data_IF_167730713293
#
_entry.id   IF_167730713293
#
_cell.length_a   1.000
_cell.length_b   1.000
_cell.length_c   1.000
_cell.angle_alpha   90.00
_cell.angle_beta   90.00
_cell.angle_gamma   90.00
#
_symmetry.space_group_name_H-M   'P 1'
#
loop_
_entity.id
_entity.type
_entity.pdbx_description
1 polymer ?
#
# COMPACT_ATOMS: atom_id res chain seq x y z
N UNK A 1 0.64 8.02 -3.38
CA UNK A 1 0.45 8.13 -4.77
C UNK A 1 -1.16 7.64 -5.16
N UNK A 2 -1.51 6.72 -4.78
CA UNK A 2 -2.71 6.24 -4.99
C UNK A 2 -4.36 7.83 -4.24
N UNK A 3 -3.55 8.22 -2.95
CA UNK A 3 -4.70 9.41 -2.46
C UNK A 3 -4.64 10.76 -3.45
N UNK A 4 -3.43 10.40 -3.94
CA UNK A 4 -3.42 11.63 -5.30
C UNK A 4 -3.92 11.50 -6.30
N UNK A 5 -3.88 10.17 -6.93
CA UNK A 5 -4.84 9.44 -8.06
C UNK A 5 -6.52 9.91 -7.72
N UNK A 6 -6.92 9.61 -6.64
CA UNK A 6 -8.16 9.96 -6.29
C UNK A 6 -8.75 11.09 -5.72
N UNK A 7 -7.87 12.43 -5.87
CA UNK A 7 -7.68 13.34 -5.10
C UNK A 7 -7.63 13.61 -3.45
N UNK A 8 -7.58 12.72 -3.05
CA UNK A 8 -7.67 12.50 -1.27
C UNK A 8 -6.31 13.50 -0.46
N UNK A 9 -6.61 13.57 0.70
CA UNK A 9 -5.70 14.04 1.33
C UNK A 9 -4.21 13.34 1.44
N UNK A 10 -3.24 13.64 1.82
CA UNK A 10 -2.10 12.76 1.39
C UNK A 10 -1.83 13.20 3.06
N UNK A 11 -1.80 11.75 3.61
CA UNK A 11 -1.40 11.56 4.82
C UNK A 11 0.05 11.28 5.33
N UNK A 12 0.82 12.41 5.73
CA UNK A 12 2.50 12.17 6.29
C UNK A 12 2.50 10.85 6.33
N UNK A 13 3.51 10.06 5.50
CA UNK A 13 3.75 8.67 6.63
C UNK A 13 5.09 8.73 6.71
N UNK A 14 5.66 8.41 7.95
CA UNK A 14 7.21 8.05 8.63
C UNK A 14 7.69 7.87 7.16
N UNK A 15 8.96 8.10 6.73
CA UNK A 15 9.58 7.63 5.73
C UNK A 15 10.13 6.26 6.09
N UNK A 16 9.86 5.45 5.48
CA UNK A 16 10.68 4.07 5.62
C UNK A 16 11.91 4.00 5.07
N UNK A 17 13.35 3.76 6.13
CA UNK A 17 14.82 4.56 5.59
C UNK A 17 14.74 2.84 4.53
N UNK A 18 15.01 3.61 3.02
CA UNK A 18 14.97 2.59 1.84
C UNK A 18 13.99 3.44 0.82
N UNK A 19 12.60 4.11 0.95
CA UNK A 19 11.72 4.15 -0.15
C UNK A 19 12.53 6.33 -0.64
N UNK A 20 12.58 5.80 -1.49
CA UNK A 20 13.30 6.89 -2.49
C UNK A 20 11.90 7.71 -2.94
N UNK A 21 10.67 6.98 -3.20
CA UNK A 21 9.86 7.06 -3.74
C UNK A 21 8.66 8.14 -2.68
N UNK A 22 8.81 7.75 -1.61
CA UNK A 22 7.94 8.43 0.05
C UNK A 22 7.82 9.84 -0.13
N UNK A 23 8.96 10.38 -0.59
CA UNK A 23 8.79 12.14 -1.22
C UNK A 23 8.00 12.59 -1.29
N UNK A 24 7.22 13.35 -0.67
CA UNK A 24 6.01 14.53 -1.43
C UNK A 24 6.75 15.05 -2.72
N UNK A 25 7.48 15.25 -3.11
CA UNK A 25 7.86 15.82 -4.30
C UNK A 25 7.84 14.87 -5.15
N UNK A 26 8.13 13.72 -5.17
CA UNK A 26 7.32 12.44 -6.36
C UNK A 26 5.99 12.54 -6.88
N UNK A 27 5.61 13.13 -6.13
CA UNK A 27 4.09 13.49 -6.56
C UNK A 27 3.81 14.24 -7.73
N UNK A 28 4.74 15.38 -7.78
CA UNK A 28 4.51 16.64 -8.45
C UNK A 28 4.71 15.77 -9.96
N UNK A 29 5.60 14.61 -10.43
CA UNK A 29 5.74 14.33 -11.27
C UNK A 29 4.55 13.19 -11.48
N UNK A 30 3.59 12.51 -10.78
CA UNK A 30 2.70 12.20 -11.10
C UNK A 30 1.28 12.99 -11.83
N UNK A 31 0.95 12.58 -13.27
CA UNK A 31 0.41 13.75 -13.46
C UNK A 31 -1.51 13.17 -13.73
N UNK A 32 -1.59 11.69 -13.63
CA UNK A 32 -2.46 11.17 -14.25
C UNK A 32 -3.67 11.37 -12.37
N UNK A 33 -5.57 11.02 -12.55
CA UNK A 33 -6.45 11.36 -11.71
C UNK A 33 -7.80 10.32 -12.16
N UNK A 34 -8.24 10.62 -11.40
CA UNK A 34 -9.20 9.23 -11.23
C UNK A 34 -10.83 9.85 -12.48
N UNK A 35 -10.19 11.29 -12.43
CA UNK A 35 -11.43 12.11 -13.60
C UNK A 35 -11.47 12.32 -15.17
N UNK A 36 -9.78 12.11 -15.61
CA UNK A 36 -9.45 11.69 -16.71
C UNK A 36 -9.82 10.99 -17.89
N UNK A 37 -10.48 11.35 -19.07
CA UNK A 37 -11.08 10.73 -19.86
C UNK A 37 -10.15 9.42 -19.92
N UNK A 38 -10.87 8.13 -20.04
CA UNK A 38 -10.45 6.45 -20.54
C UNK A 38 -9.94 6.22 -19.10
N UNK A 39 -10.14 6.87 -18.25
CA UNK A 39 -9.70 6.12 -16.81
C UNK A 39 -10.70 6.12 -16.15
N UNK A 40 -11.86 6.53 -16.46
CA UNK A 40 -12.98 6.12 -15.19
C UNK A 40 -13.70 4.45 -15.23
N UNK A 41 -13.27 3.45 -15.98
CA UNK A 41 -13.98 2.26 -15.63
C UNK A 41 -12.63 1.75 -14.89
N UNK A 42 -11.82 1.76 -15.05
CA UNK A 42 -10.26 1.75 -13.86
C UNK A 42 -10.40 2.14 -12.64
N UNK A 43 -11.17 3.56 -12.67
CA UNK A 43 -10.96 3.86 -11.25
C UNK A 43 -12.14 3.49 -10.59
N UNK A 44 -13.36 3.11 -11.06
CA UNK A 44 -14.27 2.58 -9.89
C UNK A 44 -13.64 1.16 -10.01
N UNK A 45 -13.05 0.16 -11.02
CA UNK A 45 -12.92 -1.16 -10.67
C UNK A 45 -12.01 -1.05 -9.09
N UNK A 46 -10.64 -0.28 -9.06
CA UNK A 46 -9.17 -0.02 -8.30
C UNK A 46 -10.49 0.69 -6.88
N UNK A 47 -11.43 1.21 -6.94
CA UNK A 47 -12.32 1.93 -5.69
C UNK A 47 -12.89 1.01 -5.07
N UNK A 48 -13.62 -0.32 -5.96
CA UNK A 48 -14.76 -1.02 -5.76
C UNK A 48 -13.70 -2.21 -4.94
N UNK A 49 -12.54 -2.59 -5.65
CA UNK A 49 -11.07 -3.20 -4.93
C UNK A 49 -10.78 -2.99 -3.76
N UNK A 50 -10.05 -1.61 -3.85
CA UNK A 50 -10.07 -1.16 -2.45
C UNK A 50 -10.74 -1.18 -1.20
N UNK A 51 -12.21 -1.10 -1.69
CA UNK A 51 -13.46 -1.16 -0.33
C UNK A 51 -13.76 -2.99 -0.63
N UNK A 52 -12.93 -3.74 -0.87
CA UNK A 52 -13.08 -5.20 -0.51
C UNK A 52 -12.78 -5.31 1.26
N UNK A 53 -13.32 -6.43 1.99
CA UNK A 53 -13.22 -6.98 3.10
C UNK A 53 -11.76 -7.55 3.14
N UNK A 54 -11.21 -8.53 1.67
CA UNK A 54 -10.10 -8.90 1.61
C UNK A 54 -9.27 -8.12 1.48
N UNK A 55 -8.80 -6.89 0.57
CA UNK A 55 -8.00 -5.71 0.61
C UNK A 55 -7.91 -5.41 1.73
N UNK A 56 -8.99 -4.68 2.63
CA UNK A 56 -8.72 -3.89 3.76
C UNK A 56 -8.14 -5.06 5.03
N UNK A 57 -8.51 -6.09 5.10
CA UNK A 57 -7.99 -6.76 6.05
C UNK A 57 -6.32 -7.77 5.73
N UNK A 58 -6.41 -7.35 4.32
CA UNK A 58 -4.88 -7.87 3.61
C UNK A 58 -3.93 -6.52 4.40
N UNK A 59 -4.47 -5.39 4.04
CA UNK A 59 -3.42 -4.63 4.26
C UNK A 59 -3.29 -3.85 5.49
N UNK A 60 -4.36 -3.95 6.22
CA UNK A 60 -4.02 -3.99 8.02
C UNK A 60 -3.04 -4.40 8.37
N UNK A 61 -3.42 -6.23 7.95
CA UNK A 61 -2.06 -7.14 8.66
C UNK A 61 -1.29 -6.48 8.46
N UNK A 62 -0.43 -6.58 7.08
CA UNK A 62 0.49 -5.68 6.39
C UNK A 62 1.29 -4.73 7.22
N UNK A 63 0.32 -3.83 7.70
CA UNK A 63 0.12 -2.41 8.39
C UNK A 63 1.26 -3.05 9.68
N UNK A 64 0.05 -4.26 10.52
CA UNK A 64 0.78 -4.28 11.76
C UNK A 64 1.72 -5.23 11.94
N UNK A 65 2.11 -6.22 10.63
CA UNK A 65 3.20 -6.68 10.68
C UNK A 65 4.68 -5.87 10.84
N UNK A 66 4.20 -5.39 9.93
CA UNK A 66 5.15 -3.99 9.57
C UNK A 66 5.89 -2.86 10.35
N UNK A 67 5.13 -2.45 11.29
CA UNK A 67 4.93 -2.18 12.55
C UNK A 67 5.83 -3.05 13.30
N UNK A 68 5.38 -3.98 13.72
CA UNK A 68 6.05 -4.92 14.87
C UNK A 68 7.58 -4.99 14.53
N UNK A 69 7.57 -5.55 12.62
CA UNK A 69 8.98 -5.57 12.50
C UNK A 69 10.17 -4.33 12.17
N UNK A 70 9.45 -3.33 12.76
CA UNK A 70 10.26 -1.89 12.83
C UNK A 70 10.69 -1.94 14.00
N UNK A 71 10.18 -2.30 15.03
CA UNK A 71 10.41 -2.36 16.47
C UNK A 71 10.73 -3.52 16.87
N UNK A 72 11.03 -4.19 16.33
CA UNK A 72 11.62 -5.84 16.83
C UNK A 72 13.69 -5.55 16.82
N UNK A 73 13.64 -6.02 17.53
CA UNK A 73 15.54 -6.36 17.99
C UNK A 73 15.87 -8.02 17.57
N UNK A 74 14.72 -9.04 17.90
CA UNK A 74 15.24 -10.38 18.11
C UNK A 74 15.22 -10.72 16.86
N UNK A 75 16.33 -11.20 16.39
CA UNK A 75 16.72 -12.26 15.10
C UNK A 75 15.54 -13.04 14.43
N UNK A 76 15.20 -13.60 15.31
CA UNK A 76 14.23 -15.09 14.90
C UNK A 76 13.09 -14.54 14.48
N UNK A 77 12.69 -13.61 15.79
CA UNK A 77 10.92 -13.10 15.41
C UNK A 77 10.97 -12.20 14.58
N UNK A 78 12.12 -11.32 13.73
CA UNK A 78 12.53 -10.76 12.66
C UNK A 78 12.31 -11.19 11.39
N UNK A 79 12.76 -12.46 11.81
CA UNK A 79 12.43 -13.12 10.36
C UNK A 79 11.22 -14.31 10.86
N UNK A 80 10.61 -14.51 11.52
CA UNK A 80 9.14 -14.79 11.47
C UNK A 80 8.45 -13.92 10.65
N UNK A 81 8.35 -12.58 11.35
CA UNK A 81 7.68 -11.13 11.03
C UNK A 81 7.82 -10.75 9.52
N UNK A 82 9.33 -10.91 8.51
CA UNK A 82 9.54 -11.03 7.16
C UNK A 82 8.42 -12.27 6.95
N UNK A 83 8.19 -13.64 7.00
CA UNK A 83 7.97 -14.92 6.71
C UNK A 83 6.63 -14.04 6.52
N UNK A 84 5.99 -13.78 7.65
CA UNK A 84 4.28 -13.98 7.41
C UNK A 84 3.88 -12.97 6.76
N UNK A 85 4.76 -11.54 6.50
CA UNK A 85 4.57 -10.66 5.32
C UNK A 85 4.65 -11.29 4.03
N UNK A 86 5.66 -12.07 3.43
CA UNK A 86 5.79 -13.00 2.42
C UNK A 86 4.96 -13.58 2.28
N UNK A 87 4.44 -14.32 3.13
CA UNK A 87 3.22 -15.11 2.90
C UNK A 87 1.76 -14.69 2.81
N UNK A 88 1.40 -13.25 3.30
CA UNK A 88 1.06 -12.23 2.87
C UNK A 88 0.32 -11.68 1.33
N UNK A 89 1.84 -10.99 0.73
CA UNK A 89 2.33 -11.02 -0.24
C UNK A 89 1.92 -12.06 -1.76
N UNK A 90 2.11 -13.02 -1.13
CA UNK A 90 2.18 -14.64 -1.93
C UNK A 90 0.42 -14.73 -1.72
N UNK A 91 -0.30 -14.52 -0.57
CA UNK A 91 -1.16 -15.33 -0.58
C UNK A 91 -2.72 -14.53 -1.21
N UNK A 92 -2.62 -13.52 -1.97
CA UNK A 92 -3.53 -12.59 -2.83
C UNK A 92 -2.69 -12.92 -4.40
N UNK A 93 -3.40 -13.90 -5.16
CA UNK A 93 -3.52 -14.12 -6.67
C UNK A 93 -4.41 -13.13 -6.95
N UNK A 94 -3.89 -11.55 -6.72
CA UNK A 94 -5.37 -10.88 -7.48
C UNK A 94 -5.58 -10.73 -8.89
N UNK A 95 -6.36 -11.33 -9.07
CA UNK A 95 -7.17 -11.62 -10.57
C UNK A 95 -7.16 -13.00 -10.48
N UNK A 96 -8.58 -13.74 -10.66
CA UNK A 96 -9.30 -14.76 -11.03
C UNK A 96 -10.17 -14.21 -11.99
#
# INVERSE_FOLDING_TARGET
MLDKFFEQPIMPISNWEGSNLASPSFLEFFQYNYQQPGLEDFAGWLRSFLSTDEFTQAASRFIELSKALNHEDDTEKRSYLVEQISLLEKGNTFIT
#
